data_IF_136322595810
#
_entry.id   IF_136322595810
#
_cell.length_a   1.000
_cell.length_b   1.000
_cell.length_c   1.000
_cell.angle_alpha   90.00
_cell.angle_beta   90.00
_cell.angle_gamma   90.00
#
_symmetry.space_group_name_H-M   'P 1'
#
loop_
_entity.id
_entity.type
_entity.pdbx_description
1 polymer ?
#
# COMPACT_ATOMS: atom_id res chain seq x y z
N UNK A 1 18.66 0.08 7.43
CA UNK A 1 17.96 -0.79 7.89
C UNK A 1 16.92 -0.32 8.17
N UNK A 2 15.38 -1.12 7.68
CA UNK A 2 13.96 -0.69 7.90
C UNK A 2 14.13 -0.64 9.16
N UNK A 3 13.26 0.38 9.78
CA UNK A 3 13.09 0.25 11.38
C UNK A 3 11.80 -0.58 11.70
N UNK A 4 11.45 -2.19 11.33
CA UNK A 4 10.42 -2.72 11.06
C UNK A 4 9.20 -2.30 12.47
N UNK A 5 10.38 -2.47 13.68
CA UNK A 5 9.83 -1.66 15.14
C UNK A 5 8.55 -0.53 15.13
N UNK A 6 8.86 0.34 14.54
CA UNK A 6 8.33 1.47 14.05
C UNK A 6 7.17 1.20 12.88
N UNK A 7 7.16 0.13 12.27
CA UNK A 7 6.39 -0.05 11.54
C UNK A 7 5.31 -0.89 11.88
N UNK A 8 5.51 -2.18 12.88
CA UNK A 8 4.71 -2.47 13.23
C UNK A 8 3.96 -2.05 14.30
N UNK A 9 4.63 -0.76 14.99
CA UNK A 9 4.09 0.35 15.83
C UNK A 9 2.57 1.00 15.65
N UNK A 10 2.87 1.53 14.19
CA UNK A 10 2.05 2.41 13.04
C UNK A 10 0.65 1.55 12.72
N UNK A 11 1.15 -0.17 12.71
CA UNK A 11 0.05 -0.86 12.02
C UNK A 11 -1.20 -1.33 13.58
N UNK A 12 -0.40 -1.57 14.77
CA UNK A 12 -0.91 -2.10 16.08
C UNK A 12 -1.73 -0.80 16.92
N UNK A 13 -0.75 0.07 16.87
CA UNK A 13 -1.48 1.60 17.67
C UNK A 13 -2.59 1.93 16.82
N UNK A 14 -3.40 2.77 18.21
CA UNK A 14 -4.53 3.36 17.10
C UNK A 14 -4.15 5.04 17.56
N UNK A 15 -4.52 5.93 16.53
CA UNK A 15 -4.43 6.82 16.71
C UNK A 15 -5.04 7.67 18.16
N UNK A 16 -6.40 6.71 17.71
CA UNK A 16 -7.40 7.41 19.07
C UNK A 16 -6.49 7.72 19.93
N UNK A 17 -5.51 6.56 20.59
CA UNK A 17 -4.80 6.49 21.81
C UNK A 17 -3.54 7.92 21.82
N UNK A 18 -3.59 8.48 21.17
CA UNK A 18 -2.53 9.37 20.95
C UNK A 18 -3.58 10.96 21.25
N UNK A 19 -4.36 11.21 20.41
CA UNK A 19 -5.59 11.93 20.73
C UNK A 19 -6.14 11.70 22.08
N UNK A 20 -6.66 10.87 22.71
CA UNK A 20 -7.28 10.24 23.67
C UNK A 20 -6.29 10.72 25.12
N UNK A 21 -5.12 10.45 24.80
CA UNK A 21 -3.48 10.72 25.79
C UNK A 21 -3.86 12.35 25.50
N UNK A 22 -3.92 13.47 24.59
CA UNK A 22 -3.86 14.67 24.41
C UNK A 22 -5.18 14.88 25.42
N UNK A 23 -6.07 14.56 24.80
CA UNK A 23 -7.14 14.77 26.03
C UNK A 23 -7.32 15.07 27.28
N UNK A 24 -7.28 13.96 28.01
CA UNK A 24 -6.88 14.09 29.38
C UNK A 24 -5.82 15.03 29.82
N UNK A 25 -4.35 15.30 28.70
CA UNK A 25 -3.47 16.40 29.56
C UNK A 25 -4.03 17.22 29.13
N UNK A 26 -4.89 17.93 28.21
CA UNK A 26 -5.36 19.19 28.49
C UNK A 26 -6.43 19.54 29.66
N UNK A 27 -7.57 18.36 29.58
CA UNK A 27 -8.59 18.51 30.86
C UNK A 27 -7.78 18.66 32.02
N UNK A 28 -6.61 17.50 32.27
CA UNK A 28 -5.96 17.79 33.53
C UNK A 28 -5.36 19.07 33.53
N UNK A 29 -4.84 19.85 32.94
CA UNK A 29 -4.03 20.78 32.98
C UNK A 29 -5.50 22.45 33.41
N UNK A 30 -6.54 21.89 32.33
CA UNK A 30 -7.79 22.92 32.88
C UNK A 30 -8.47 22.54 34.40
N UNK A 31 -8.57 21.35 34.87
CA UNK A 31 -8.76 21.04 36.52
C UNK A 31 -7.90 20.95 37.05
N UNK A 32 -6.78 20.67 36.95
CA UNK A 32 -5.48 21.98 37.81
C UNK A 32 -5.94 23.20 38.42
N UNK A 33 -5.91 23.64 37.73
CA UNK A 33 -6.32 24.99 37.35
C UNK A 33 -7.19 25.92 38.13
N UNK A 34 -8.51 24.95 37.70
CA UNK A 34 -9.57 25.29 38.33
C UNK A 34 -9.74 24.63 39.81
N UNK A 35 -9.21 23.63 39.90
CA UNK A 35 -8.67 23.18 41.49
C UNK A 35 -8.09 24.63 41.99
N UNK A 36 -7.16 24.76 41.58
CA UNK A 36 -6.00 25.84 42.30
C UNK A 36 -7.01 27.15 42.51
N UNK A 37 -7.49 27.54 41.75
CA UNK A 37 -8.81 29.12 41.38
C UNK A 37 -9.93 28.76 42.45
N UNK A 38 -10.73 27.64 42.46
CA UNK A 38 -12.09 27.69 42.55
C UNK A 38 -12.58 26.75 44.03
N UNK A 39 -12.02 25.19 43.23
CA UNK A 39 -12.53 24.03 44.22
C UNK A 39 -11.25 23.25 44.21
N UNK A 40 -11.00 22.78 45.40
CA UNK A 40 -9.55 21.57 45.84
C UNK A 40 -10.07 20.08 44.64
N UNK A 41 -11.17 20.01 45.10
CA UNK A 41 -11.85 18.60 44.07
C UNK A 41 -11.33 18.34 43.18
N UNK A 42 -11.47 19.37 41.94
CA UNK A 42 -10.63 19.32 40.95
C UNK A 42 -9.42 19.36 40.62
N UNK A 43 -8.46 19.47 41.60
CA UNK A 43 -7.18 19.31 42.20
C UNK A 43 -6.91 17.92 42.04
N UNK A 44 -7.45 17.28 42.46
CA UNK A 44 -7.24 15.60 42.98
C UNK A 44 -7.75 14.70 41.95
N UNK A 45 -8.51 15.17 40.75
CA UNK A 45 -8.88 14.96 40.02
C UNK A 45 -8.06 15.32 38.62
N UNK A 46 -7.56 16.16 38.33
CA UNK A 46 -6.64 16.81 37.53
C UNK A 46 -5.12 16.54 36.98
N UNK A 47 -4.53 16.13 38.43
CA UNK A 47 -3.37 16.10 39.51
C UNK A 47 -2.84 14.59 38.40
N UNK A 48 -3.84 13.60 38.58
CA UNK A 48 -3.26 12.03 38.17
C UNK A 48 -4.00 11.66 36.30
N UNK A 49 -4.61 13.08 35.86
CA UNK A 49 -5.29 13.28 34.86
C UNK A 49 -3.57 13.97 33.25
N UNK A 50 -3.19 14.60 34.31
CA UNK A 50 -2.18 15.22 33.35
C UNK A 50 -1.11 13.93 33.23
N UNK A 51 -0.07 13.02 33.91
CA UNK A 51 0.72 12.24 33.89
C UNK A 51 0.69 10.69 33.12
N UNK A 52 -0.82 10.67 33.45
CA UNK A 52 -1.60 9.48 32.23
C UNK A 52 -1.61 9.71 30.96
N UNK A 53 -1.85 11.07 30.73
CA UNK A 53 -2.51 11.51 29.62
C UNK A 53 -1.70 11.75 28.74
N UNK A 54 -0.21 12.49 29.23
CA UNK A 54 1.12 12.61 29.02
C UNK A 54 1.92 10.98 28.53
N UNK A 55 2.06 10.18 29.01
CA UNK A 55 1.88 8.85 29.01
C UNK A 55 1.11 8.23 27.76
N UNK A 56 -0.38 8.08 27.88
CA UNK A 56 -0.80 7.82 26.33
C UNK A 56 -0.23 8.50 25.11
N UNK A 57 -0.22 10.06 25.33
CA UNK A 57 0.15 10.61 24.35
C UNK A 57 1.63 10.16 23.84
N UNK A 58 2.49 9.83 24.67
CA UNK A 58 4.06 9.62 24.44
C UNK A 58 3.82 8.06 23.93
N UNK A 59 2.95 7.19 23.93
CA UNK A 59 3.26 6.23 23.59
C UNK A 59 1.92 5.99 22.34
N UNK A 60 1.51 7.04 22.29
CA UNK A 60 0.24 7.05 20.55
C UNK A 60 1.43 7.54 19.83
N UNK A 61 2.42 8.43 19.98
CA UNK A 61 3.09 9.07 18.97
C UNK A 61 4.83 8.64 18.91
N UNK A 62 5.24 8.33 19.49
CA UNK A 62 6.80 7.45 19.74
C UNK A 62 7.10 6.63 19.11
N UNK A 63 8.14 6.41 18.74
CA UNK A 63 8.20 5.03 18.32
C UNK A 63 7.33 4.50 16.77
N UNK A 64 6.98 5.08 16.07
CA UNK A 64 6.37 4.90 14.44
C UNK A 64 6.45 5.53 13.36
N UNK A 65 6.37 4.86 12.66
CA UNK A 65 5.98 5.19 11.08
C UNK A 65 5.12 6.04 10.72
N UNK A 66 5.27 7.14 10.27
CA UNK A 66 4.31 7.23 9.42
C UNK A 66 3.45 7.31 7.86
N UNK A 67 2.39 7.95 7.43
CA UNK A 67 1.91 7.46 6.52
C UNK A 67 2.90 7.96 4.89
N UNK A 68 3.93 9.17 5.06
CA UNK A 68 4.98 9.35 4.06
C UNK A 68 5.80 8.45 3.78
N UNK A 69 6.69 8.06 5.22
CA UNK A 69 7.69 6.79 5.47
C UNK A 69 7.16 5.75 4.39
N UNK A 70 5.90 5.03 4.22
CA UNK A 70 4.82 4.23 3.94
C UNK A 70 5.00 4.00 2.68
N UNK A 71 4.71 5.53 2.15
CA UNK A 71 4.83 5.93 0.62
C UNK A 71 5.99 5.84 -0.16
N UNK A 72 6.86 6.86 0.47
CA UNK A 72 8.18 6.79 0.39
C UNK A 72 8.99 5.33 0.29
N UNK A 73 8.67 4.20 1.08
CA UNK A 73 8.99 2.81 1.18
C UNK A 73 8.64 2.42 -0.34
N UNK A 74 7.36 2.33 -0.64
CA UNK A 74 6.57 1.68 -1.79
C UNK A 74 7.21 2.68 -3.18
N UNK A 75 7.60 3.95 -3.32
CA UNK A 75 8.13 4.38 -4.34
C UNK A 75 9.60 3.88 -4.75
N UNK A 76 10.28 4.03 -3.28
CA UNK A 76 11.64 3.08 -3.78
C UNK A 76 11.82 1.67 -3.92
N UNK A 77 10.97 0.64 -3.76
CA UNK A 77 10.84 -0.91 -3.41
C UNK A 77 10.25 -0.77 -5.56
N UNK A 78 8.95 0.47 -5.98
CA UNK A 78 8.88 0.81 -7.07
C UNK A 78 10.09 1.01 -8.43
N UNK A 79 10.28 1.74 -7.44
CA UNK A 79 11.45 2.22 -8.66
C UNK A 79 13.36 1.53 -8.93
N UNK A 80 12.72 0.45 -7.92
CA UNK A 80 14.00 -0.20 -7.21
C UNK A 80 14.00 -1.49 -8.82
N UNK A 81 12.51 -1.85 -9.21
CA UNK A 81 12.53 -2.63 -10.65
C UNK A 81 12.42 -2.14 -11.70
N UNK A 82 13.66 -2.26 -11.96
CA UNK A 82 14.26 -1.36 -13.13
C UNK A 82 13.97 -2.82 -14.49
N UNK A 83 14.22 -2.38 -15.89
CA UNK A 83 14.43 -3.34 -16.74
C UNK A 83 15.90 -2.63 -18.01
N UNK A 84 16.43 -2.26 -16.93
CA UNK A 84 17.68 -2.08 -17.50
C UNK A 84 18.86 -2.89 -18.22
N UNK A 85 18.97 -4.04 -17.36
CA UNK A 85 19.57 -5.19 -18.08
C UNK A 85 18.81 -5.93 -19.30
N UNK A 86 17.49 -5.85 -19.50
CA UNK A 86 16.71 -6.14 -20.51
C UNK A 86 17.16 -5.30 -21.53
N UNK A 87 17.01 -3.84 -21.47
CA UNK A 87 17.08 -2.67 -22.64
C UNK A 87 18.47 -3.00 -22.81
N UNK A 88 19.13 -3.14 -22.47
CA UNK A 88 21.20 -3.08 -22.23
C UNK A 88 21.28 -4.93 -22.92
N UNK A 89 20.79 -5.81 -22.84
CA UNK A 89 20.77 -7.17 -23.60
C UNK A 89 20.24 -7.14 -25.11
N UNK A 90 21.59 -7.57 -25.40
CA UNK A 90 21.13 -8.12 -26.98
C UNK A 90 20.04 -8.58 -27.64
N UNK A 91 19.89 -9.49 -27.17
CA UNK A 91 18.81 -10.34 -26.91
C UNK A 91 17.68 -9.84 -27.48
N UNK A 92 17.49 -8.90 -26.12
CA UNK A 92 16.19 -8.11 -26.08
C UNK A 92 15.92 -6.72 -27.30
N UNK A 93 17.75 -6.24 -27.85
CA UNK A 93 16.94 -5.01 -28.57
C UNK A 93 16.32 -5.00 -29.84
N UNK A 94 16.45 -5.68 -30.36
CA UNK A 94 15.41 -5.71 -31.40
C UNK A 94 13.63 -6.06 -30.89
N UNK A 95 14.08 -6.24 -30.12
CA UNK A 95 12.25 -6.63 -29.13
C UNK A 95 11.61 -5.32 -28.74
N UNK A 96 12.58 -3.92 -28.06
CA UNK A 96 12.46 -3.25 -27.81
C UNK A 96 12.01 -2.09 -28.97
N UNK A 97 10.43 -1.43 -28.61
CA UNK A 97 10.14 -0.61 -29.33
C UNK A 97 10.68 0.54 -29.32
N UNK A 98 10.97 1.37 -30.50
CA UNK A 98 11.77 2.95 -30.52
C UNK A 98 11.36 3.99 -28.99
N UNK A 99 9.89 3.64 -29.23
CA UNK A 99 9.65 4.44 -27.43
C UNK A 99 9.10 3.56 -26.68
N UNK A 100 10.01 2.95 -25.67
CA UNK A 100 9.59 1.90 -24.65
C UNK A 100 8.53 2.38 -23.87
N UNK A 101 7.27 1.76 -23.84
CA UNK A 101 6.38 2.35 -22.46
C UNK A 101 6.47 0.80 -21.41
N UNK A 102 6.77 1.49 -20.04
CA UNK A 102 6.73 1.45 -18.81
C UNK A 102 5.27 1.44 -17.88
N UNK A 103 4.96 0.03 -17.36
CA UNK A 103 3.42 0.72 -16.89
C UNK A 103 4.30 0.12 -15.43
N UNK A 104 3.64 1.10 -14.00
CA UNK A 104 3.73 0.49 -13.27
C UNK A 104 2.57 0.21 -11.96
N UNK A 105 2.57 -0.38 -11.44
CA UNK A 105 0.87 -0.87 -10.71
C UNK A 105 1.23 -1.55 -9.29
N UNK A 106 0.49 -1.22 -8.59
CA UNK A 106 0.54 -1.59 -7.04
C UNK A 106 -0.31 -1.58 -6.00
N UNK A 107 -0.38 -2.64 -5.45
CA UNK A 107 -1.92 -2.37 -3.86
C UNK A 107 -1.67 -2.98 -3.07
N UNK A 108 -2.34 -2.83 -1.80
CA UNK A 108 -2.35 -3.86 -0.59
C UNK A 108 -2.17 -5.11 -0.65
N UNK A 109 -1.67 -5.98 -0.03
CA UNK A 109 -2.33 -7.13 0.22
C UNK A 109 -3.20 -7.00 1.13
N UNK A 110 -4.56 -7.89 1.19
CA UNK A 110 -5.40 -7.75 2.62
C UNK A 110 -5.59 -9.10 2.39
N UNK A 111 -5.47 -9.98 3.31
CA UNK A 111 -5.48 -11.19 3.80
C UNK A 111 -5.27 -11.38 5.31
N UNK A 112 -6.10 -12.80 6.07
CA UNK A 112 -6.36 -12.93 7.41
C UNK A 112 -4.71 -12.81 8.23
N UNK A 113 -3.54 -12.61 7.65
CA UNK A 113 -2.03 -13.24 8.04
C UNK A 113 -1.63 -11.57 8.39
N UNK A 114 -2.02 -10.61 7.52
CA UNK A 114 -1.33 -9.05 7.45
C UNK A 114 -1.94 -8.32 8.68
N UNK A 115 -1.37 -7.37 9.19
CA UNK A 115 -2.09 -6.15 10.16
C UNK A 115 -2.46 -5.10 8.83
N UNK A 116 -3.54 -5.11 9.14
CA UNK A 116 -4.65 -3.85 8.96
C UNK A 116 -4.67 -2.37 9.75
N UNK A 117 -4.86 -1.21 9.55
CA UNK A 117 -4.78 -0.05 9.29
C UNK A 117 -6.23 0.92 8.68
N UNK A 118 -7.15 1.54 9.67
CA UNK A 118 -7.78 2.73 8.86
C UNK A 118 -6.74 3.98 8.95
N UNK A 119 -5.99 4.63 7.53
CA UNK A 119 -5.54 5.78 7.32
C UNK A 119 -6.39 7.00 7.96
N UNK A 120 -5.99 8.24 8.55
CA UNK A 120 -6.74 9.57 8.59
C UNK A 120 -7.61 10.18 7.35
N UNK A 121 -7.47 9.72 6.03
CA UNK A 121 -8.12 9.40 4.44
C UNK A 121 -9.33 8.80 5.12
N UNK A 122 -9.29 7.84 5.75
CA UNK A 122 -10.57 6.47 5.95
C UNK A 122 -10.39 5.35 4.70
N UNK A 123 -9.11 5.64 4.47
CA UNK A 123 -8.11 4.23 3.86
C UNK A 123 -8.20 3.29 4.42
N UNK A 124 -7.74 2.09 3.85
CA UNK A 124 -7.50 0.97 4.37
C UNK A 124 -6.41 0.34 3.71
N UNK A 125 -5.64 0.83 4.48
CA UNK A 125 -4.47 0.14 4.12
C UNK A 125 -3.43 -1.60 5.08
N UNK A 126 -2.18 -2.00 4.47
CA UNK A 126 -2.25 -3.48 5.27
C UNK A 126 -0.48 -3.50 5.52
N UNK A 127 0.29 -4.40 6.00
CA UNK A 127 1.12 -4.38 6.07
C UNK A 127 2.27 -4.98 4.98
N UNK A 128 1.65 -5.20 4.01
CA UNK A 128 2.21 -5.84 3.12
C UNK A 128 1.93 -4.69 1.50
N UNK A 129 2.09 -5.13 0.93
CA UNK A 129 2.39 -4.38 -0.61
C UNK A 129 2.80 -5.03 -1.87
N UNK A 130 2.33 -5.20 -2.74
CA UNK A 130 2.89 -5.48 -4.01
C UNK A 130 2.90 -4.38 -5.18
N UNK A 131 4.28 -4.55 -5.90
CA UNK A 131 4.07 -3.37 -6.77
C UNK A 131 4.83 -4.17 -7.90
N UNK A 132 4.15 -4.02 -8.95
CA UNK A 132 4.92 -4.44 -10.47
C UNK A 132 5.12 -3.67 -11.38
N UNK A 133 6.39 -3.29 -12.41
CA UNK A 133 5.60 -2.83 -13.37
C UNK A 133 6.16 -3.83 -15.00
N UNK A 134 5.61 -3.53 -15.81
CA UNK A 134 5.31 -3.95 -17.29
C UNK A 134 6.05 -3.30 -18.26
N UNK A 135 6.88 -3.78 -19.40
CA UNK A 135 7.49 -3.42 -20.24
C UNK A 135 6.81 -3.92 -21.44
N UNK A 136 6.41 -3.04 -21.83
CA UNK A 136 5.47 -3.84 -23.61
C UNK A 136 6.45 -3.87 -24.18
N UNK A 137 7.25 -4.78 -25.24
CA UNK A 137 8.17 -5.50 -26.13
C UNK A 137 7.13 -5.40 -27.77
N UNK A 138 7.74 -5.63 -28.62
CA UNK A 138 7.15 -5.05 -29.82
C UNK A 138 6.46 -6.90 -29.94
N UNK A 139 6.70 -8.01 -29.29
CA UNK A 139 5.92 -9.49 -29.50
C UNK A 139 6.13 -10.11 -27.61
N UNK A 140 5.65 -8.99 -26.92
CA UNK A 140 5.26 -9.85 -25.63
C UNK A 140 5.08 -8.62 -24.54
N UNK A 141 4.93 -8.86 -23.66
CA UNK A 141 4.45 -8.18 -22.13
C UNK A 141 5.73 -9.12 -21.04
N UNK A 142 6.30 -7.81 -20.85
CA UNK A 142 7.63 -8.37 -19.65
C UNK A 142 7.03 -7.63 -18.52
N UNK A 143 6.97 -8.61 -17.40
CA UNK A 143 6.30 -8.72 -16.01
C UNK A 143 7.32 -8.21 -14.60
N UNK A 144 7.50 -7.29 -14.00
CA UNK A 144 8.21 -7.97 -13.17
C UNK A 144 7.32 -7.49 -11.60
N UNK A 145 7.72 -8.30 -10.91
CA UNK A 145 6.67 -8.14 -9.56
C UNK A 145 7.69 -8.26 -8.48
N UNK A 146 7.45 -7.30 -7.00
CA UNK A 146 7.74 -7.35 -5.79
C UNK A 146 7.23 -7.18 -4.41
N UNK A 147 7.12 -8.27 -4.02
CA UNK A 147 5.95 -8.03 -3.02
C UNK A 147 6.94 -7.95 -1.71
N UNK A 148 6.64 -7.59 -0.74
CA UNK A 148 7.08 -6.70 0.23
C UNK A 148 6.52 -6.38 1.95
N UNK A 149 6.70 -7.14 3.00
CA UNK A 149 6.75 -6.27 4.10
C UNK A 149 6.97 -5.19 4.80
N UNK A 150 5.90 -4.21 5.20
CA UNK A 150 6.64 -3.54 6.08
C UNK A 150 6.52 -3.49 7.85
N UNK A 151 6.65 -4.44 8.35
CA UNK A 151 7.10 -5.11 9.57
C UNK A 151 7.50 -6.66 9.57
N UNK A 152 7.84 -7.27 8.46
CA UNK A 152 9.27 -8.13 8.55
C UNK A 152 10.03 -8.15 7.89
N UNK A 153 10.95 -8.81 7.64
CA UNK A 153 12.10 -8.89 6.32
C UNK A 153 11.55 -10.31 5.36
N UNK A 154 10.45 -9.64 4.72
CA UNK A 154 9.28 -10.58 3.76
C UNK A 154 9.34 -10.07 2.51
N UNK A 155 10.45 -11.02 1.63
CA UNK A 155 10.07 -10.14 0.06
C UNK A 155 10.22 -11.36 -0.87
N UNK A 156 9.69 -11.04 -1.95
CA UNK A 156 9.56 -12.65 -2.81
C UNK A 156 9.38 -11.23 -4.26
N UNK A 157 10.04 -11.75 -5.01
CA UNK A 157 10.23 -11.03 -6.80
C UNK A 157 10.06 -12.49 -7.70
N UNK A 158 9.49 -11.50 -8.81
CA UNK A 158 9.08 -12.68 -9.94
C UNK A 158 9.18 -12.12 -11.35
N UNK A 159 9.49 -12.59 -12.35
CA UNK A 159 9.36 -12.19 -13.68
C UNK A 159 8.31 -12.91 -14.40
N UNK A 160 7.75 -12.97 -15.32
CA UNK A 160 7.30 -13.39 -16.17
C UNK A 160 7.40 -12.56 -17.57
N UNK A 161 7.42 -13.79 -18.74
CA UNK A 161 7.28 -13.03 -20.35
C UNK A 161 6.14 -13.59 -20.47
N UNK A 162 5.06 -12.79 -21.25
CA UNK A 162 3.73 -13.09 -21.85
C UNK A 162 3.69 -12.73 -23.24
N UNK A 163 3.81 -14.01 -24.20
CA UNK A 163 3.87 -13.21 -25.31
C UNK A 163 2.86 -13.13 -26.00
N UNK A 164 2.50 -11.86 -27.20
CA UNK A 164 1.39 -11.77 -27.50
C UNK A 164 0.58 -12.92 -27.99
N UNK A 165 1.61 -13.85 -28.85
CA UNK A 165 0.44 -14.96 -29.45
C UNK A 165 0.44 -16.10 -28.54
N UNK A 166 0.15 -16.09 -27.29
CA UNK A 166 -0.44 -16.39 -25.95
C UNK A 166 -1.66 -15.67 -25.18
N UNK A 167 -1.63 -14.53 -25.72
CA UNK A 167 -2.69 -13.80 -24.89
C UNK A 167 -4.22 -14.01 -25.54
N UNK A 168 -5.07 -14.48 -24.71
CA UNK A 168 -6.52 -14.75 -24.97
C UNK A 168 -7.07 -13.36 -24.87
N UNK A 169 -7.10 -12.98 -23.66
CA UNK A 169 -8.04 -12.08 -23.23
C UNK A 169 -6.76 -10.84 -22.23
N UNK A 170 -7.83 -9.30 -22.36
CA UNK A 170 -6.98 -8.37 -21.33
C UNK A 170 -8.25 -8.12 -21.26
N UNK A 171 -8.68 -7.51 -19.81
CA UNK A 171 -9.69 -6.98 -19.16
C UNK A 171 -9.29 -6.39 -17.62
N UNK A 172 -10.14 -5.38 -17.52
CA UNK A 172 -10.43 -5.00 -16.32
C UNK A 172 -11.31 -5.59 -15.17
N UNK A 173 -10.66 -6.52 -14.63
CA UNK A 173 -11.52 -7.26 -13.15
C UNK A 173 -11.79 -5.98 -11.92
N UNK A 174 -13.41 -6.28 -11.25
CA UNK A 174 -13.51 -5.32 -10.47
C UNK A 174 -13.54 -6.50 -9.05
N UNK A 175 -12.81 -6.90 -8.19
CA UNK A 175 -12.73 -7.50 -7.14
C UNK A 175 -13.73 -7.00 -5.91
N UNK A 176 -14.76 -7.37 -5.08
CA UNK A 176 -14.94 -7.06 -3.84
C UNK A 176 -13.91 -7.49 -2.69
N UNK A 177 -13.01 -7.10 -2.26
CA UNK A 177 -12.31 -7.84 -1.34
C UNK A 177 -13.11 -7.50 0.08
N UNK A 178 -12.78 -8.46 0.73
CA UNK A 178 -14.04 -8.03 2.05
C UNK A 178 -12.72 -8.67 2.97
N UNK A 179 -12.07 -8.08 3.84
CA UNK A 179 -11.69 -8.48 5.33
C UNK A 179 -11.95 -8.26 6.77
N UNK A 180 -11.68 -8.64 7.48
CA UNK A 180 -11.85 -8.21 9.38
C UNK A 180 -10.99 -7.14 9.36
N UNK A 181 -11.26 -6.01 10.15
CA UNK A 181 -10.70 -5.47 10.65
C UNK A 181 -11.20 -4.39 12.20
N UNK A 182 -10.81 -4.91 13.24
CA UNK A 182 -11.29 -4.90 14.49
C UNK A 182 -12.41 -5.42 14.89
N UNK A 183 -12.79 -6.24 14.19
CA UNK A 183 -13.76 -7.85 14.31
C UNK A 183 -15.18 -7.29 13.51
N UNK A 184 -14.75 -6.02 12.42
CA UNK A 184 -15.52 -5.89 11.78
C UNK A 184 -15.68 -6.15 10.08
N UNK A 185 -16.04 -6.49 9.46
CA UNK A 185 -15.95 -6.91 8.21
C UNK A 185 -16.26 -5.87 7.57
N UNK A 186 -15.27 -5.54 6.97
CA UNK A 186 -15.07 -4.32 5.80
C UNK A 186 -15.40 -5.12 4.25
N UNK A 187 -15.45 -4.31 3.49
CA UNK A 187 -15.95 -4.38 1.61
C UNK A 187 -15.10 -2.88 1.24
N UNK A 188 -13.47 -3.61 0.56
CA UNK A 188 -12.91 -2.49 -0.45
C UNK A 188 -13.34 -2.99 -1.96
N UNK A 189 -13.22 -2.19 -2.90
CA UNK A 189 -13.25 -2.67 -4.12
C UNK A 189 -11.94 -2.31 -4.73
N UNK A 190 -11.20 -3.46 -5.05
CA UNK A 190 -9.89 -3.92 -5.92
C UNK A 190 -10.35 -3.58 -7.06
N UNK A 191 -9.54 -3.28 -8.09
CA UNK A 191 -9.41 -3.46 -9.33
C UNK A 191 -8.46 -3.64 -10.18
N UNK A 192 -8.11 -4.61 -11.07
CA UNK A 192 -6.54 -5.54 -11.61
C UNK A 192 -7.11 -5.33 -12.91
N UNK A 193 -5.80 -5.26 -13.50
CA UNK A 193 -5.61 -5.30 -15.15
C UNK A 193 -5.29 -7.10 -15.09
N UNK A 194 -6.28 -7.75 -15.84
CA UNK A 194 -6.41 -9.18 -15.92
C UNK A 194 -5.88 -9.68 -17.54
N UNK A 195 -4.36 -9.95 -17.53
CA UNK A 195 -3.93 -10.90 -18.73
C UNK A 195 -4.29 -12.32 -18.45
N UNK A 196 -4.96 -12.94 -20.00
CA UNK A 196 -5.16 -14.47 -19.93
C UNK A 196 -4.39 -14.69 -20.83
N UNK A 197 -3.77 -16.16 -20.18
CA UNK A 197 -2.81 -16.57 -21.61
C UNK A 197 -2.45 -17.99 -20.89
N UNK A 198 -2.77 -18.46 -22.16
CA UNK A 198 -2.52 -20.47 -21.73
C UNK A 198 -3.11 -20.94 -20.81
N UNK A 199 -4.48 -20.24 -20.61
CA UNK A 199 -5.36 -20.33 -19.65
C UNK A 199 -5.20 -20.13 -18.26
N UNK A 200 -4.14 -18.96 -18.16
CA UNK A 200 -3.65 -18.84 -17.01
C UNK A 200 -3.92 -17.30 -16.98
N UNK A 201 -4.34 -16.29 -15.79
CA UNK A 201 -4.67 -15.41 -15.58
C UNK A 201 -3.87 -14.78 -14.58
N UNK A 202 -2.71 -13.89 -15.13
CA UNK A 202 -1.86 -12.88 -14.70
C UNK A 202 -2.89 -11.38 -13.93
N UNK A 203 -2.71 -11.12 -13.10
CA UNK A 203 -3.26 -10.16 -12.66
C UNK A 203 -2.59 -8.81 -11.72
N UNK A 204 -2.16 -7.57 -12.40
CA UNK A 204 -1.81 -6.57 -12.25
C UNK A 204 -2.61 -5.43 -11.62
N UNK A 205 -2.49 -5.02 -10.38
CA UNK A 205 -3.35 -4.36 -9.70
C UNK A 205 -3.19 -2.90 -10.39
N UNK A 206 -4.38 -2.55 -10.72
CA UNK A 206 -4.40 -1.38 -10.96
C UNK A 206 -5.55 -0.80 -10.92
N UNK A 207 -5.50 0.90 -10.49
CA UNK A 207 -6.93 1.13 -9.98
C UNK A 207 -7.68 2.02 -11.10
N UNK A 208 -8.94 1.63 -10.85
CA UNK A 208 -10.18 1.68 -12.03
C UNK A 208 -10.67 3.46 -11.89
N UNK A 209 -9.56 4.01 -13.08
CA UNK A 209 -10.08 5.31 -13.51
C UNK A 209 -10.04 5.62 -14.66
N UNK A 210 -10.91 6.80 -14.86
CA UNK A 210 -11.00 7.11 -16.46
C UNK A 210 -10.17 6.21 -17.54
N UNK A 211 -8.43 6.45 -17.20
CA UNK A 211 -8.03 5.78 -18.84
C UNK A 211 -8.32 4.58 -18.21
N UNK A 212 -8.38 3.62 -17.26
CA UNK A 212 -8.23 2.07 -17.28
C UNK A 212 -8.54 1.63 -18.71
N UNK A 213 -9.44 1.55 -18.94
CA UNK A 213 -10.57 1.34 -20.29
C UNK A 213 -9.64 1.61 -21.63
N UNK A 214 -9.41 2.76 -21.59
CA UNK A 214 -8.35 3.04 -22.96
C UNK A 214 -6.91 2.24 -23.29
N UNK A 215 -6.42 2.56 -21.67
CA UNK A 215 -5.57 1.28 -21.56
C UNK A 215 -5.40 0.18 -22.04
N UNK A 216 -6.69 -0.71 -21.40
CA UNK A 216 -7.01 -2.05 -22.04
C UNK A 216 -7.37 -1.95 -23.74
N UNK A 217 -7.80 -1.23 -24.39
CA UNK A 217 -7.80 -0.84 -25.22
C UNK A 217 -6.43 -0.97 -26.28
N UNK A 218 -6.30 0.14 -26.10
CA UNK A 218 -4.47 0.18 -26.35
C UNK A 218 -3.68 -0.97 -26.59
N UNK A 219 -3.70 -1.96 -25.34
CA UNK A 219 -3.20 -3.19 -25.30
C UNK A 219 -3.57 -4.17 -26.01
N UNK A 220 -5.10 -4.25 -26.07
CA UNK A 220 -5.61 -5.15 -27.07
C UNK A 220 -5.35 -4.88 -28.80
N UNK A 221 -4.95 -3.40 -28.83
CA UNK A 221 -4.74 -3.28 -30.44
C UNK A 221 -3.17 -3.68 -30.58
N UNK A 222 -2.42 -3.05 -29.57
CA UNK A 222 -1.14 -4.39 -29.61
C UNK A 222 -0.89 -5.64 -30.52
N UNK A 223 -1.59 -6.00 -29.73
CA UNK A 223 -1.89 -7.93 -29.85
C UNK A 223 -2.05 -8.06 -31.31
N UNK A 224 -2.92 -7.27 -31.67
CA UNK A 224 -3.96 -7.65 -33.01
C UNK A 224 -2.88 -7.16 -34.19
N UNK A 225 -2.49 -6.54 -33.89
CA UNK A 225 -1.47 -5.96 -35.00
C UNK A 225 -0.21 -6.55 -35.42
N UNK A 226 -0.01 -7.61 -34.38
CA UNK A 226 1.37 -8.67 -34.63
C UNK A 226 0.88 -10.38 -34.43
N UNK A 227 -0.91 -10.35 -34.76
CA UNK A 227 -0.92 -11.75 -35.54
C UNK A 227 -1.37 -11.23 -36.82
#
# INVERSE_FOLDING_TARGET
MSNYKNFINYFKRSDETATLGLGMLVSGLILFWLGWSIYWIFFYIGVPLIPIGFALYIYGTTGRADENELKKIIQENTDAITFEDVKNSAEFRKRIPNSPTEESFGEYVFNTNVLMKKTKSGSVISSEYVCAKMLILNDAFLVRTYAFSFVANKTQKSEIEIPFASVEKIEMEHVNKRYMLNNKELATKASALVITHDGVKTRLPRKDDIYADEFVLKLNRLIKINE
#
